data_IF_837449078539
#
_entry.id   IF_837449078539
#
_cell.length_a   1.000
_cell.length_b   1.000
_cell.length_c   1.000
_cell.angle_alpha   90.00
_cell.angle_beta   90.00
_cell.angle_gamma   90.00
#
_symmetry.space_group_name_H-M   'P 1'
#
loop_
_entity.id
_entity.type
_entity.pdbx_description
1 polymer ?
#
# COMPACT_ATOMS: atom_id res chain seq x y z
N UNK A 1 -12.43 -17.15 3.84
CA UNK A 1 -12.52 -15.85 5.02
C UNK A 1 -12.05 -15.56 6.11
N UNK A 2 -11.65 -14.29 6.28
CA UNK A 2 -11.31 -13.62 7.10
C UNK A 2 -11.31 -13.64 8.72
N UNK A 3 -10.62 -14.32 9.56
CA UNK A 3 -11.70 -14.62 10.61
C UNK A 3 -11.67 -13.28 11.82
N UNK A 4 -12.72 -12.90 12.81
CA UNK A 4 -12.77 -11.77 12.89
C UNK A 4 -11.84 -11.62 14.53
N UNK A 5 -11.23 -12.98 14.45
CA UNK A 5 -9.93 -13.12 15.44
C UNK A 5 -8.73 -12.84 15.00
N UNK A 6 -7.98 -12.75 13.92
CA UNK A 6 -7.13 -12.16 12.88
C UNK A 6 -7.29 -10.61 12.78
N UNK A 7 -8.38 -9.98 12.82
CA UNK A 7 -8.45 -8.61 12.26
C UNK A 7 -8.14 -8.01 13.51
N UNK A 8 -8.39 -8.49 15.10
CA UNK A 8 -8.62 -8.22 16.30
C UNK A 8 -6.74 -8.02 16.55
N UNK A 9 -6.15 -9.46 16.07
CA UNK A 9 -4.92 -9.57 15.95
C UNK A 9 -3.72 -8.32 15.72
N UNK A 10 -4.54 -8.28 14.08
CA UNK A 10 -3.68 -6.95 13.47
C UNK A 10 -4.26 -5.85 13.78
N UNK A 11 -5.25 -5.56 14.43
CA UNK A 11 -5.08 -4.04 15.15
C UNK A 11 -3.97 -4.34 16.33
N UNK A 12 -4.18 -5.31 17.15
CA UNK A 12 -3.33 -5.05 18.26
C UNK A 12 -1.79 -4.70 18.03
N UNK A 13 -1.51 -5.59 16.73
CA UNK A 13 -0.03 -6.23 16.44
C UNK A 13 -0.18 -4.49 15.46
N UNK A 14 -0.67 -3.45 15.64
CA UNK A 14 -0.49 -2.19 14.48
C UNK A 14 -0.12 -1.32 15.91
N UNK A 15 -1.07 -1.56 16.83
CA UNK A 15 -1.29 -0.10 18.43
C UNK A 15 0.06 -0.69 18.83
N UNK A 16 0.54 -1.66 18.33
CA UNK A 16 2.12 -2.15 19.44
C UNK A 16 3.42 -1.54 19.23
N UNK A 17 3.36 -0.94 17.65
CA UNK A 17 4.24 -0.95 16.59
C UNK A 17 4.42 0.40 16.50
N UNK A 18 2.67 1.17 16.13
CA UNK A 18 3.09 2.66 15.93
C UNK A 18 2.78 4.04 16.72
N UNK A 19 3.38 4.65 16.59
CA UNK A 19 3.01 5.88 17.43
C UNK A 19 1.15 5.97 17.24
N UNK A 20 0.36 6.67 18.62
CA UNK A 20 -0.78 7.30 18.38
C UNK A 20 -1.31 7.46 17.09
N UNK A 21 -0.85 8.58 16.58
CA UNK A 21 -0.89 8.69 15.52
C UNK A 21 -1.04 8.46 13.95
N UNK A 22 -0.13 7.69 13.97
CA UNK A 22 0.38 6.48 13.06
C UNK A 22 -0.99 4.92 12.77
N UNK A 23 -1.19 4.78 13.93
CA UNK A 23 -2.33 4.04 14.27
C UNK A 23 -3.81 4.36 14.05
N UNK A 24 -4.25 5.97 14.67
CA UNK A 24 -4.96 6.76 14.34
C UNK A 24 -5.27 6.74 12.64
N UNK A 25 -4.31 6.99 11.89
CA UNK A 25 -3.93 7.00 10.39
C UNK A 25 -4.40 5.45 9.96
N UNK A 26 -3.91 3.91 10.67
CA UNK A 26 -3.82 2.83 9.91
C UNK A 26 -5.76 2.47 10.18
N UNK A 27 -6.07 2.83 11.39
CA UNK A 27 -7.58 2.67 11.09
C UNK A 27 -8.64 3.01 10.29
N UNK A 28 -8.11 4.72 10.11
CA UNK A 28 -8.61 5.45 8.93
C UNK A 28 -8.60 4.73 7.86
N UNK A 29 -7.48 4.19 7.54
CA UNK A 29 -6.93 3.49 6.34
C UNK A 29 -7.87 2.41 6.04
N UNK A 30 -7.86 1.40 6.84
CA UNK A 30 -8.55 0.24 7.06
C UNK A 30 -10.16 0.42 6.77
N UNK A 31 -10.44 1.55 7.64
CA UNK A 31 -12.23 1.78 7.18
C UNK A 31 -12.38 2.15 5.91
N UNK A 32 -11.71 3.22 5.44
CA UNK A 32 -11.77 2.94 4.06
C UNK A 32 -11.62 2.27 3.19
N UNK A 33 -10.69 1.37 3.08
CA UNK A 33 -10.33 0.13 2.28
C UNK A 33 -11.41 -0.84 2.32
N UNK A 34 -11.58 -1.20 3.73
CA UNK A 34 -13.57 -1.48 3.95
C UNK A 34 -14.60 -1.12 3.17
N UNK A 35 -14.75 0.10 3.25
CA UNK A 35 -15.47 0.55 2.08
C UNK A 35 -15.52 0.70 0.62
N UNK A 36 -14.56 0.73 0.47
CA UNK A 36 -13.86 0.79 -1.39
C UNK A 36 -14.13 -0.45 -1.35
N UNK A 37 -13.59 -1.41 -1.22
CA UNK A 37 -13.92 -2.87 -1.28
C UNK A 37 -15.42 -3.01 -1.28
N UNK A 38 -16.60 -3.20 -0.30
CA UNK A 38 -17.64 -3.50 -0.20
C UNK A 38 -18.42 -2.39 -1.99
N UNK A 39 -17.94 -0.86 -2.23
CA UNK A 39 -18.86 -0.53 -3.14
C UNK A 39 -18.25 -0.69 -4.28
N UNK A 40 -16.54 -1.90 -4.19
CA UNK A 40 -16.07 -2.19 -5.76
C UNK A 40 -16.33 -3.92 -5.66
N UNK A 41 -17.18 -4.79 -5.02
CA UNK A 41 -17.75 -5.90 -4.80
C UNK A 41 -16.74 -6.67 -4.70
N UNK A 42 -15.49 -6.18 -3.25
CA UNK A 42 -14.33 -7.21 -3.11
C UNK A 42 -14.90 -7.46 -1.48
N UNK A 43 -13.78 -8.13 -0.98
CA UNK A 43 -14.20 -9.07 0.12
C UNK A 43 -13.58 -7.45 1.18
N UNK A 44 -14.39 -7.21 1.93
CA UNK A 44 -14.05 -6.23 2.85
C UNK A 44 -13.14 -7.02 4.22
N UNK A 45 -13.33 -7.40 4.53
CA UNK A 45 -12.51 -7.97 5.65
C UNK A 45 -10.75 -7.96 4.98
N UNK A 46 -10.47 -8.57 4.17
CA UNK A 46 -9.43 -9.02 3.74
C UNK A 46 -8.74 -7.19 3.62
N UNK A 47 -9.90 -6.39 3.03
CA UNK A 47 -9.13 -5.09 3.17
C UNK A 47 -9.12 -4.37 4.04
N UNK A 48 -9.93 -4.33 4.81
CA UNK A 48 -9.32 -4.20 6.09
C UNK A 48 -8.17 -4.99 7.05
N UNK A 49 -7.65 -6.10 6.69
CA UNK A 49 -6.91 -6.67 7.32
C UNK A 49 -5.96 -5.97 6.49
N UNK A 50 -5.88 -5.53 5.03
CA UNK A 50 -4.58 -4.97 4.66
C UNK A 50 -4.30 -3.90 5.17
N UNK A 51 -5.23 -3.01 5.10
CA UNK A 51 -5.50 -1.21 5.64
C UNK A 51 -4.54 -1.47 7.13
N UNK A 52 -5.17 -2.33 7.92
CA UNK A 52 -4.28 -2.70 9.23
C UNK A 52 -3.25 -2.92 9.44
N UNK A 53 -2.50 -3.47 8.29
CA UNK A 53 -1.57 -3.68 8.22
C UNK A 53 -0.44 -3.20 7.53
N UNK A 54 -1.10 -2.21 6.47
CA UNK A 54 0.04 -1.57 5.65
C UNK A 54 1.20 -0.73 6.04
N UNK A 55 1.35 -0.05 7.21
CA UNK A 55 2.25 0.66 7.59
C UNK A 55 2.56 -0.07 9.13
N UNK A 56 2.51 -1.62 9.13
CA UNK A 56 2.88 -1.83 10.81
C UNK A 56 4.50 -2.02 10.48
N UNK A 57 5.43 -1.35 9.95
CA UNK A 57 6.43 -1.44 9.90
C UNK A 57 6.99 -0.13 9.53
N UNK A 58 5.92 0.85 9.37
CA UNK A 58 6.56 2.28 8.87
C UNK A 58 7.43 3.05 9.90
N UNK A 59 7.57 2.82 11.41
CA UNK A 59 8.09 3.20 12.32
C UNK A 59 9.02 2.21 12.63
N UNK A 60 9.91 1.60 12.07
CA UNK A 60 10.89 0.71 12.09
C UNK A 60 12.23 1.51 11.50
N UNK A 61 13.07 1.63 12.22
CA UNK A 61 14.31 2.49 11.88
C UNK A 61 15.14 1.87 10.81
N UNK A 62 15.73 2.94 10.26
CA UNK A 62 16.10 2.65 8.27
C UNK A 62 17.20 1.32 8.30
N UNK A 63 17.90 0.53 9.35
CA UNK A 63 19.17 -0.50 9.26
C UNK A 63 18.52 -1.49 10.03
N UNK A 64 17.20 -0.96 10.40
CA UNK A 64 16.50 -2.45 10.55
C UNK A 64 15.49 -2.97 9.75
N UNK A 65 15.11 -1.95 9.00
CA UNK A 65 14.01 -2.02 7.61
C UNK A 65 15.09 -3.10 6.60
N UNK A 66 16.38 -2.33 6.80
CA UNK A 66 17.22 -3.34 5.54
C UNK A 66 17.28 -4.64 6.03
N UNK A 67 18.10 -4.59 7.70
CA UNK A 67 17.84 -6.08 8.19
C UNK A 67 17.01 -6.75 7.94
N UNK A 68 15.57 -6.98 8.12
CA UNK A 68 14.27 -7.09 7.76
C UNK A 68 13.86 -7.67 6.53
N UNK A 69 14.59 -6.95 5.40
CA UNK A 69 14.43 -6.89 3.97
C UNK A 69 15.50 -8.32 3.34
N UNK A 70 16.79 -8.38 4.17
CA UNK A 70 18.06 -9.32 4.18
C UNK A 70 17.56 -10.44 4.21
N UNK A 71 17.07 -10.64 5.81
CA UNK A 71 16.48 -11.71 6.65
C UNK A 71 15.32 -12.39 5.69
N UNK A 72 14.50 -11.83 4.83
CA UNK A 72 13.51 -11.84 4.33
C UNK A 72 13.30 -12.64 2.81
N UNK A 73 14.85 -11.91 2.51
CA UNK A 73 15.59 -12.78 1.00
C UNK A 73 14.54 -11.77 0.14
N UNK A 74 14.08 -9.98 0.21
CA UNK A 74 13.51 -9.48 -0.25
C UNK A 74 14.71 -8.83 -0.94
N UNK A 75 13.92 -8.48 -2.57
CA UNK A 75 14.76 -7.75 -3.44
C UNK A 75 15.14 -6.60 -2.97
N UNK A 76 16.34 -5.73 -2.78
CA UNK A 76 16.96 -4.72 -2.61
C UNK A 76 17.57 -3.25 -3.81
N UNK A 77 16.75 -3.16 -4.21
CA UNK A 77 17.65 -1.87 -5.91
C UNK A 77 18.54 -1.22 -4.55
N UNK A 78 19.33 -0.24 -5.36
CA UNK A 78 20.42 0.33 -4.88
C UNK A 78 18.95 1.66 -4.36
N UNK A 79 18.47 2.48 -4.95
CA UNK A 79 17.00 3.48 -4.37
C UNK A 79 16.21 2.76 -3.27
N UNK A 80 16.35 1.74 -2.65
CA UNK A 80 15.81 1.19 -1.62
C UNK A 80 16.88 1.49 -0.29
N UNK A 81 18.22 1.09 -1.27
CA UNK A 81 19.70 1.14 -0.07
C UNK A 81 19.44 2.55 0.51
N UNK A 82 18.99 3.03 -0.54
CA UNK A 82 19.46 4.75 0.22
C UNK A 82 18.42 5.20 0.38
N UNK A 83 17.47 4.88 0.51
CA UNK A 83 16.19 5.32 1.09
C UNK A 83 15.42 4.06 1.46
N UNK A 84 15.65 3.37 2.83
CA UNK A 84 15.35 2.30 3.63
C UNK A 84 13.67 2.38 3.64
N UNK A 85 12.96 3.57 4.00
CA UNK A 85 11.81 3.90 4.18
C UNK A 85 10.52 3.59 3.14
N UNK A 86 11.49 2.99 1.82
CA UNK A 86 10.58 2.18 0.54
C UNK A 86 10.37 0.59 0.81
N UNK A 87 11.14 0.12 1.92
CA UNK A 87 10.67 -1.08 2.28
C UNK A 87 9.65 -1.22 3.30
N UNK A 88 9.05 -0.52 3.55
CA UNK A 88 8.06 -0.77 5.21
C UNK A 88 6.95 -1.58 4.51
N UNK A 89 6.29 -1.04 3.36
CA UNK A 89 5.18 -2.26 2.58
C UNK A 89 6.10 -3.80 2.61
N UNK A 90 6.53 -3.79 1.78
CA UNK A 90 7.06 -5.29 1.67
C UNK A 90 7.92 -6.08 2.67
N UNK A 91 8.16 -5.37 3.92
CA UNK A 91 8.80 -5.55 5.31
C UNK A 91 7.51 -6.29 6.32
N UNK A 92 6.61 -4.84 6.14
CA UNK A 92 5.30 -5.18 6.77
C UNK A 92 4.36 -6.14 6.05
N UNK A 93 4.49 -6.61 5.13
CA UNK A 93 4.01 -8.16 4.45
C UNK A 93 4.66 -9.05 4.62
N UNK A 94 5.78 -9.58 4.91
CA UNK A 94 6.78 -10.57 5.39
C UNK A 94 6.38 -10.82 7.08
N UNK A 95 6.51 -8.96 7.49
CA UNK A 95 5.71 -9.46 9.40
C UNK A 95 4.47 -10.18 9.39
N UNK A 96 4.08 -9.82 8.69
CA UNK A 96 1.87 -10.21 8.97
C UNK A 96 2.34 -11.61 8.37
N UNK A 97 2.64 -12.48 7.63
CA UNK A 97 2.92 -13.35 7.25
C UNK A 97 3.91 -14.34 8.31
N UNK A 98 4.68 -13.91 8.85
CA UNK A 98 5.40 -14.53 10.02
C UNK A 98 5.05 -14.97 11.43
N UNK A 99 4.51 -13.47 11.19
CA UNK A 99 4.07 -13.32 13.18
C UNK A 99 2.77 -13.20 13.53
N UNK A 100 1.87 -13.13 12.12
CA UNK A 100 0.14 -13.30 12.02
C UNK A 100 -0.43 -14.43 10.98
N UNK A 101 0.68 -15.47 10.86
CA UNK A 101 0.32 -16.60 10.12
C UNK A 101 -0.54 -16.26 8.55
N UNK A 102 -0.20 -14.38 8.24
CA UNK A 102 -1.51 -14.35 7.66
C UNK A 102 -1.02 -15.33 6.22
N UNK A 103 -2.20 -15.75 5.55
CA UNK A 103 -1.80 -16.71 4.00
C UNK A 103 -2.41 -16.37 2.95
N UNK A 104 -3.32 -15.23 3.30
CA UNK A 104 -3.77 -14.73 1.95
C UNK A 104 -2.89 -13.58 0.93
N UNK A 105 -2.85 -14.31 -0.14
CA UNK A 105 -1.88 -13.80 -1.26
C UNK A 105 -2.29 -12.17 -1.98
N UNK A 106 -3.81 -11.97 -1.77
CA UNK A 106 -4.23 -10.58 -1.94
C UNK A 106 -3.96 -9.68 -0.92
N UNK A 107 -3.98 -10.23 0.42
CA UNK A 107 -3.87 -8.79 1.49
C UNK A 107 -2.84 -9.10 1.66
N UNK A 108 -1.23 -10.02 1.50
CA UNK A 108 0.03 -9.51 1.35
C UNK A 108 0.42 -8.79 -0.02
N UNK A 109 -0.30 -8.80 -1.17
CA UNK A 109 -0.18 -8.11 -2.07
C UNK A 109 -0.36 -6.63 -2.08
N UNK A 110 -1.55 -6.28 -0.82
CA UNK A 110 -1.66 -5.31 -1.45
C UNK A 110 -0.73 -4.16 0.05
N UNK A 111 -0.50 -5.08 1.24
CA UNK A 111 0.01 -4.78 1.88
C UNK A 111 1.22 -4.25 1.35
N UNK A 112 2.36 -5.14 0.43
CA UNK A 112 3.47 -5.08 -0.32
C UNK A 112 4.04 -3.63 -0.93
N UNK A 113 3.20 -3.79 -1.86
CA UNK A 113 3.02 -2.72 -2.84
C UNK A 113 2.09 -1.31 -2.59
N UNK A 114 1.41 -1.06 -1.56
CA UNK A 114 1.07 -0.12 -0.87
C UNK A 114 1.40 1.56 -1.13
N UNK A 115 2.98 1.94 -1.15
CA UNK A 115 3.87 2.45 -1.14
C UNK A 115 3.67 3.10 -2.65
N UNK A 116 4.51 2.12 -3.26
CA UNK A 116 4.85 2.67 -4.69
C UNK A 116 3.85 2.08 -5.93
N UNK A 117 2.91 1.15 -6.04
CA UNK A 117 2.55 0.62 -6.61
C UNK A 117 3.21 -0.45 -7.23
N UNK A 118 2.53 -1.13 -7.95
CA UNK A 118 3.18 -1.85 -9.17
C UNK A 118 2.31 -2.56 -10.09
N UNK A 119 2.85 -3.06 -11.45
CA UNK A 119 2.60 -3.49 -12.90
C UNK A 119 1.47 -4.51 -11.86
N UNK A 120 -0.03 -4.52 -12.71
CA UNK A 120 -0.56 -5.76 -12.42
C UNK A 120 -1.32 -5.60 -11.09
N UNK A 121 -1.30 -5.07 -10.30
CA UNK A 121 -1.68 -5.06 -8.74
C UNK A 121 -3.50 -5.11 -8.90
N UNK A 122 -3.71 -6.00 -8.21
CA UNK A 122 -4.98 -6.58 -8.04
C UNK A 122 -5.92 -5.54 -7.54
N UNK A 123 -7.68 -5.77 -7.51
CA UNK A 123 -8.51 -4.61 -7.37
C UNK A 123 -8.06 -4.49 -5.63
N UNK A 124 -7.91 -5.26 -4.84
CA UNK A 124 -7.76 -4.98 -3.51
C UNK A 124 -6.49 -4.33 -3.07
N UNK A 125 -5.15 -4.55 -3.85
CA UNK A 125 -4.07 -3.45 -3.64
C UNK A 125 -4.37 -2.72 -4.34
N UNK A 126 -5.32 -1.60 -5.08
CA UNK A 126 -5.89 -0.71 -5.97
C UNK A 126 -6.40 0.00 -4.68
N UNK A 127 -7.45 -0.58 -4.12
CA UNK A 127 -8.30 -0.29 -2.90
C UNK A 127 -7.60 0.38 -1.53
N UNK A 128 -7.05 -0.71 -1.16
CA UNK A 128 -5.72 -0.10 0.14
C UNK A 128 -4.59 0.80 -0.14
N UNK A 129 -4.24 0.99 -2.26
CA UNK A 129 -3.55 2.51 -2.18
C UNK A 129 -4.27 3.39 -2.28
N UNK A 130 -5.05 3.03 -2.45
CA UNK A 130 -6.26 4.53 -2.52
C UNK A 130 -6.52 5.05 -1.26
N UNK A 131 -6.86 4.14 -0.46
CA UNK A 131 -7.80 4.09 1.27
C UNK A 131 -6.20 5.13 2.07
N UNK A 132 -4.59 4.48 1.81
CA UNK A 132 -4.14 5.09 2.01
C UNK A 132 -3.81 7.11 2.11
N UNK A 133 -4.68 7.21 0.65
CA UNK A 133 -4.14 8.58 0.45
C UNK A 133 -5.50 9.28 0.23
N UNK A 134 -6.87 8.75 0.67
CA UNK A 134 -8.11 9.77 0.62
C UNK A 134 -8.70 9.28 1.83
N UNK A 135 -8.34 8.21 3.20
CA UNK A 135 -8.72 8.09 4.50
C UNK A 135 -8.83 9.51 4.73
N UNK A 136 -10.10 9.78 5.82
CA UNK A 136 -10.37 11.01 6.19
C UNK A 136 -9.88 12.12 6.93
N UNK A 137 -8.67 11.76 7.51
CA UNK A 137 -7.85 12.76 8.13
C UNK A 137 -6.70 13.18 7.20
N UNK A 138 -6.79 12.48 5.49
CA UNK A 138 -5.98 13.63 4.73
C UNK A 138 -6.49 14.95 4.12
N UNK A 139 -6.19 15.35 3.94
CA UNK A 139 -5.78 17.04 3.74
C UNK A 139 -5.39 17.41 2.22
N UNK A 140 -4.69 16.82 1.85
CA UNK A 140 -3.70 17.35 0.27
C UNK A 140 -4.27 17.42 -1.11
N UNK A 141 -3.80 19.13 -1.49
CA UNK A 141 -4.35 19.63 -2.80
C UNK A 141 -5.28 18.27 -3.60
N UNK A 142 -6.30 18.38 -3.90
CA UNK A 142 -6.60 17.61 -4.38
C UNK A 142 -7.58 15.91 -4.08
N UNK A 143 -7.36 15.57 -3.07
CA UNK A 143 -7.94 14.55 -2.30
C UNK A 143 -9.15 14.63 -2.39
N UNK A 144 -9.80 15.27 -2.24
CA UNK A 144 -11.60 15.82 -2.84
C UNK A 144 -12.41 14.61 -4.34
N UNK A 145 -11.40 15.61 -5.28
CA UNK A 145 -11.44 14.72 -6.15
C UNK A 145 -10.93 13.88 -6.17
N UNK A 146 -9.90 12.96 -5.88
CA UNK A 146 -9.41 11.29 -5.66
C UNK A 146 -10.48 10.45 -4.75
N UNK A 147 -10.91 11.63 -3.77
CA UNK A 147 -11.90 10.49 -3.17
C UNK A 147 -13.31 10.77 -4.09
N UNK A 148 -13.81 11.33 -4.92
CA UNK A 148 -15.63 10.93 -5.69
C UNK A 148 -14.54 10.07 -6.97
N UNK A 149 -13.66 10.15 -7.23
CA UNK A 149 -13.04 9.09 -8.15
C UNK A 149 -12.95 8.03 -8.01
N UNK A 150 -12.50 7.71 -6.60
CA UNK A 150 -11.79 6.50 -6.20
C UNK A 150 -13.53 5.79 -5.78
N UNK A 151 -14.61 6.07 -5.83
CA UNK A 151 -16.27 6.15 -5.75
C UNK A 151 -16.44 5.46 -7.21
N UNK A 152 -16.23 5.82 -8.24
CA UNK A 152 -16.43 5.54 -9.78
C UNK A 152 -15.66 4.42 -10.05
N UNK A 153 -13.96 4.48 -10.21
CA UNK A 153 -13.27 3.45 -10.35
C UNK A 153 -12.29 3.65 -9.72
N UNK A 154 -11.52 2.30 -9.08
CA UNK A 154 -10.76 1.82 -8.07
C UNK A 154 -9.07 2.26 -9.39
N UNK A 155 -9.15 1.97 -10.30
CA UNK A 155 -8.17 1.53 -11.83
C UNK A 155 -7.87 3.55 -11.97
N UNK A 156 -8.92 4.38 -12.27
CA UNK A 156 -8.72 5.62 -12.84
C UNK A 156 -8.33 6.45 -11.78
N UNK A 157 -8.57 6.33 -9.92
CA UNK A 157 -8.51 6.57 -9.31
C UNK A 157 -6.92 6.58 -9.68
N UNK A 158 -6.41 5.70 -8.78
CA UNK A 158 -5.09 5.03 -8.67
C UNK A 158 -4.27 5.55 -9.73
N UNK A 159 -4.42 5.90 -11.32
CA UNK A 159 -3.91 6.21 -11.79
C UNK A 159 -3.48 7.76 -11.75
N UNK A 160 -4.65 8.71 -11.34
CA UNK A 160 -4.69 9.68 -10.94
C UNK A 160 -3.63 10.46 -9.39
N UNK A 161 -4.00 9.19 -8.74
CA UNK A 161 -2.93 9.52 -7.50
C UNK A 161 -1.86 8.94 -7.42
N UNK A 162 -1.41 7.81 -8.67
CA UNK A 162 0.17 7.64 -9.29
C UNK A 162 0.83 9.31 -9.52
N UNK A 163 0.20 9.64 -10.65
CA UNK A 163 0.36 11.20 -11.53
C UNK A 163 1.12 11.95 -10.42
N UNK A 164 0.10 12.22 -9.33
CA UNK A 164 -0.02 13.94 -8.51
C UNK A 164 1.55 12.73 -7.55
N UNK A 165 1.62 11.94 -7.41
CA UNK A 165 2.90 11.14 -6.50
C UNK A 165 4.21 11.32 -6.76
N UNK A 166 4.21 11.33 -8.75
CA UNK A 166 5.19 11.60 -9.53
C UNK A 166 5.37 12.68 -9.63
N UNK A 167 4.66 13.69 -9.95
CA UNK A 167 4.64 15.24 -10.52
C UNK A 167 5.20 15.62 -8.48
N UNK A 168 4.50 15.13 -7.54
CA UNK A 168 5.30 16.07 -6.31
C UNK A 168 6.58 15.21 -6.22
N UNK A 169 7.70 14.58 -6.40
CA UNK A 169 8.29 14.00 -6.53
C UNK A 169 9.80 14.74 -7.22
N UNK A 170 9.02 15.07 -8.42
CA UNK A 170 9.48 15.74 -9.59
C UNK A 170 9.79 17.09 -9.28
N UNK A 171 8.69 18.00 -8.76
CA UNK A 171 8.86 19.38 -8.26
C UNK A 171 9.69 19.39 -7.48
N UNK A 172 9.72 18.42 -6.27
CA UNK A 172 10.50 18.24 -5.27
C UNK A 172 11.93 18.31 -5.94
N UNK A 173 12.81 17.49 -6.82
CA UNK A 173 13.82 17.10 -7.35
C UNK A 173 14.16 15.67 -6.64
N UNK A 174 13.26 14.88 -6.46
CA UNK A 174 13.20 13.75 -5.94
C UNK A 174 13.08 12.31 -6.81
N UNK A 175 14.23 11.69 -6.88
CA UNK A 175 13.57 10.50 -7.43
C UNK A 175 12.38 9.61 -7.70
N UNK A 176 11.50 9.48 -8.56
CA UNK A 176 10.21 8.59 -8.69
C UNK A 176 11.12 7.05 -8.72
N UNK A 177 10.51 5.92 -7.77
CA UNK A 177 10.91 4.73 -7.92
C UNK A 177 10.12 4.20 -9.02
N UNK A 178 11.08 3.26 -9.83
CA UNK A 178 10.76 2.85 -11.21
C UNK A 178 9.55 2.13 -11.53
N UNK A 179 9.19 0.99 -9.64
CA UNK A 179 8.24 0.40 -9.84
C UNK A 179 6.65 1.77 -10.20
N UNK A 180 6.75 2.87 -9.58
CA UNK A 180 5.61 3.90 -9.39
C UNK A 180 5.93 3.62 -10.98
N UNK A 181 6.52 4.39 -11.90
CA UNK A 181 6.99 4.53 -13.30
C UNK A 181 5.81 3.18 -13.95
N UNK A 182 6.55 2.21 -13.86
CA UNK A 182 5.80 1.15 -14.50
C UNK A 182 4.37 1.13 -13.84
N UNK A 183 3.85 0.77 -12.98
CA UNK A 183 2.72 1.25 -12.46
C UNK A 183 1.85 2.21 -13.50
N UNK A 184 2.32 3.38 -13.42
CA UNK A 184 1.67 4.22 -14.17
C UNK A 184 1.58 3.92 -15.37
N UNK A 185 2.59 3.08 -15.98
CA UNK A 185 2.34 2.93 -17.91
C UNK A 185 1.13 1.77 -17.28
N UNK A 186 1.18 0.63 -16.80
CA UNK A 186 0.33 -0.31 -16.72
C UNK A 186 -1.03 -0.16 -16.93
N UNK A 187 -0.94 1.61 -15.80
CA UNK A 187 -2.70 1.92 -15.72
C UNK A 187 -2.88 2.55 -16.74
N UNK A 188 -1.96 3.03 -17.60
CA UNK A 188 -2.37 3.93 -18.74
C UNK A 188 -3.02 2.74 -20.01
N UNK A 189 -1.57 1.63 -20.09
CA UNK A 189 -2.40 0.84 -21.12
C UNK A 189 -2.92 -0.40 -20.54
N UNK A 190 -4.00 -1.01 -20.24
CA UNK A 190 -4.38 -2.17 -19.38
C UNK A 190 -4.41 -3.62 -20.01
N UNK A 191 -4.26 -2.98 -21.13
CA UNK A 191 -3.98 -4.74 -22.37
C UNK A 191 -2.39 -4.42 -22.62
N UNK A 192 -1.74 -3.80 -22.27
CA UNK A 192 -0.29 -3.47 -23.05
C UNK A 192 0.60 -5.14 -22.28
N UNK A 193 0.99 -6.10 -23.21
CA UNK A 193 2.08 -6.37 -22.90
C UNK A 193 2.87 -5.63 -22.75
N UNK A 194 3.66 -5.94 -21.25
CA UNK A 194 5.13 -4.92 -20.99
C UNK A 194 6.13 -5.03 -21.99
N UNK A 195 6.23 -4.34 -22.78
CA UNK A 195 7.26 -4.13 -23.76
C UNK A 195 8.90 -3.81 -22.50
N UNK A 196 8.82 -4.94 -21.92
CA UNK A 196 10.21 -4.88 -21.16
C UNK A 196 10.82 -5.89 -20.81
N UNK A 197 11.32 -7.27 -21.77
CA UNK A 197 12.20 -8.37 -21.23
C UNK A 197 12.85 -8.10 -22.45
N UNK A 198 13.85 -7.89 -22.92
CA UNK A 198 14.79 -8.12 -24.09
C UNK A 198 16.12 -8.76 -23.56
#
# INVERSE_FOLDING_TARGET
MIENSLLKDAENYARKRLSYKRYEHTLRVAETAGRLAELHGLDPDKARLAGLLHDASRETYKEGLLRLAEEADLPINELERERPMLLHGPVAAECARRDLGVKDSEVLEAVRVHTTGEPGMGPLALAVYLADKIEPGRDQPGVDGLRKLALKSLHRAAKAALEASISYNEQRGRPTHTKSLRALEWLENPGGKSSGEV
#
